data_IF_874771504483
#
_entry.id   IF_874771504483
#
_cell.length_a   1.000
_cell.length_b   1.000
_cell.length_c   1.000
_cell.angle_alpha   90.00
_cell.angle_beta   90.00
_cell.angle_gamma   90.00
#
_symmetry.space_group_name_H-M   'P 1'
#
loop_
_entity.id
_entity.type
_entity.pdbx_description
1 polymer ?
#
# COMPACT_ATOMS: atom_id res chain seq x y z
N UNK A 1 -22.64 10.31 0.11
CA UNK A 1 -21.83 8.91 0.27
C UNK A 1 -20.05 9.19 0.05
N UNK A 2 -19.76 9.98 -0.71
CA UNK A 2 -18.20 9.93 -0.81
C UNK A 2 -17.42 10.34 0.39
N UNK A 3 -17.97 12.01 0.99
CA UNK A 3 -17.84 12.29 2.34
C UNK A 3 -17.38 11.19 3.53
N UNK A 4 -18.52 10.60 3.76
CA UNK A 4 -18.21 8.78 4.50
C UNK A 4 -17.04 8.12 4.04
N UNK A 5 -16.89 7.73 2.79
CA UNK A 5 -15.97 6.90 2.84
C UNK A 5 -15.03 7.13 2.95
N UNK A 6 -14.48 8.66 2.49
CA UNK A 6 -13.45 9.32 3.28
C UNK A 6 -12.89 9.95 4.68
N UNK A 7 -13.75 9.74 5.51
CA UNK A 7 -13.99 9.69 7.29
C UNK A 7 -13.64 8.47 7.27
N UNK A 8 -13.63 7.52 6.68
CA UNK A 8 -13.77 5.61 6.88
C UNK A 8 -12.01 5.30 6.40
N UNK A 9 -11.51 6.00 5.59
CA UNK A 9 -10.83 5.57 5.08
C UNK A 9 -9.11 6.51 5.98
N UNK A 10 -9.37 7.39 6.07
CA UNK A 10 -8.52 8.30 7.31
C UNK A 10 -8.49 7.45 8.39
N UNK A 11 -9.93 7.27 9.09
CA UNK A 11 -9.71 6.52 10.16
C UNK A 11 -9.52 5.34 10.27
N UNK A 12 -9.20 4.38 9.09
CA UNK A 12 -9.17 3.25 9.33
C UNK A 12 -7.44 3.41 9.12
N UNK A 13 -7.24 3.76 8.15
CA UNK A 13 -5.73 4.25 7.66
C UNK A 13 -4.85 4.92 8.82
N UNK A 14 -5.22 5.90 9.23
CA UNK A 14 -4.49 5.95 10.76
C UNK A 14 -3.95 5.56 11.83
N UNK A 15 -5.57 4.28 11.76
CA UNK A 15 -5.49 3.29 12.95
C UNK A 15 -4.46 1.84 12.42
N UNK A 16 -4.50 1.99 11.18
CA UNK A 16 -3.57 1.14 10.40
C UNK A 16 -2.10 0.99 11.05
N UNK A 17 -1.90 2.61 10.28
CA UNK A 17 -0.04 3.48 10.79
C UNK A 17 0.34 2.72 12.15
N UNK A 18 -0.81 3.57 13.22
CA UNK A 18 -0.44 3.37 14.71
C UNK A 18 -0.43 1.77 15.02
N UNK A 19 -1.07 0.47 14.52
CA UNK A 19 -0.92 -0.76 14.64
C UNK A 19 0.82 -1.07 14.05
N UNK A 20 0.92 -0.60 13.07
CA UNK A 20 1.99 -1.20 12.03
C UNK A 20 3.10 -0.46 12.95
N UNK A 21 3.24 0.94 13.49
CA UNK A 21 4.46 1.28 13.76
C UNK A 21 4.44 0.99 15.48
N UNK A 22 4.10 0.54 15.98
CA UNK A 22 3.47 -0.02 17.56
C UNK A 22 4.04 -1.68 17.49
N UNK A 23 3.27 -2.29 17.11
CA UNK A 23 3.25 -3.78 17.21
C UNK A 23 3.42 -4.63 15.51
N UNK A 24 3.82 -3.93 14.61
CA UNK A 24 3.89 -4.87 13.22
C UNK A 24 2.65 -5.64 12.87
N UNK A 25 1.89 -5.80 13.48
CA UNK A 25 1.19 -6.86 13.96
C UNK A 25 -0.26 -5.57 13.53
N UNK A 26 -0.95 -5.87 12.01
CA UNK A 26 -1.85 -5.05 11.91
C UNK A 26 -3.38 -5.99 11.76
N UNK A 27 -4.81 -5.24 12.69
CA UNK A 27 -5.51 -6.19 12.62
C UNK A 27 -6.19 -6.05 11.20
N UNK A 28 -6.45 -7.43 11.11
CA UNK A 28 -7.30 -7.95 9.40
C UNK A 28 -8.73 -7.17 9.19
N UNK A 29 -8.82 -7.12 10.32
CA UNK A 29 -10.47 -6.18 10.49
C UNK A 29 -10.21 -4.93 9.88
N UNK A 30 -9.08 -4.05 10.18
CA UNK A 30 -8.89 -2.96 9.75
C UNK A 30 -8.76 -2.64 9.03
N UNK A 31 -7.43 -3.68 7.94
CA UNK A 31 -7.34 -3.57 6.38
C UNK A 31 -8.39 -4.16 5.62
N UNK A 32 -9.74 -4.89 6.02
CA UNK A 32 -10.73 -5.19 5.32
C UNK A 32 -11.50 -4.10 4.95
N UNK A 33 -11.97 -3.43 6.49
CA UNK A 33 -12.40 -1.93 6.26
C UNK A 33 -12.20 -0.96 5.44
N UNK A 34 -10.45 -0.72 5.50
CA UNK A 34 -9.89 0.06 4.67
C UNK A 34 -10.04 -0.07 3.10
N UNK A 35 -10.10 -1.63 3.05
CA UNK A 35 -9.85 -1.78 1.40
C UNK A 35 -11.79 -1.76 1.06
N UNK A 36 -12.55 -1.87 1.55
CA UNK A 36 -13.74 -1.56 1.44
C UNK A 36 -14.07 -0.57 1.05
N UNK A 37 -13.67 0.40 2.17
CA UNK A 37 -13.91 1.87 2.15
C UNK A 37 -13.48 2.43 0.57
N UNK A 38 -12.14 1.64 0.37
CA UNK A 38 -11.41 2.84 -0.77
C UNK A 38 -11.90 2.25 -2.15
N UNK A 39 -12.22 1.18 -2.35
CA UNK A 39 -12.65 0.17 -3.61
C UNK A 39 -14.63 0.53 -3.47
N UNK A 40 -15.38 0.61 -2.28
CA UNK A 40 -16.55 1.58 -2.64
C UNK A 40 -15.90 3.24 -3.26
N UNK A 41 -15.21 3.81 -2.89
CA UNK A 41 -14.82 5.18 -3.33
C UNK A 41 -14.82 5.17 -4.71
N UNK A 42 -14.05 4.13 -5.26
CA UNK A 42 -13.09 4.23 -6.51
C UNK A 42 -14.35 3.37 -7.70
N UNK A 43 -15.51 2.89 -7.00
CA UNK A 43 -16.58 1.89 -7.47
C UNK A 43 -17.43 3.40 -8.04
N UNK A 44 -17.76 4.64 -6.91
CA UNK A 44 -18.70 5.62 -7.31
C UNK A 44 -18.04 6.97 -8.10
N UNK A 45 -16.88 6.46 -8.89
CA UNK A 45 -16.12 7.60 -9.66
C UNK A 45 -15.88 6.53 -11.19
N UNK A 46 -15.79 5.32 -10.80
CA UNK A 46 -14.70 4.28 -11.64
C UNK A 46 -16.11 3.08 -12.05
N UNK A 47 -16.04 2.51 -13.31
CA UNK A 47 -16.73 1.45 -13.56
C UNK A 47 -15.67 0.09 -13.25
N UNK A 48 -16.64 -0.69 -12.65
CA UNK A 48 -16.35 -2.23 -12.63
C UNK A 48 -15.33 -2.66 -13.50
N UNK A 49 -15.19 -1.97 -14.67
CA UNK A 49 -14.25 -2.86 -15.45
C UNK A 49 -13.21 -2.91 -15.35
N UNK A 50 -12.96 -1.36 -15.32
CA UNK A 50 -11.61 -0.66 -14.62
C UNK A 50 -10.88 -1.00 -13.71
N UNK A 51 -12.02 -1.23 -12.46
CA UNK A 51 -11.44 -1.94 -11.40
C UNK A 51 -10.57 -3.28 -11.22
N UNK A 52 -11.41 -4.19 -12.24
CA UNK A 52 -10.63 -6.07 -12.61
C UNK A 52 -9.38 -5.55 -13.26
N UNK A 53 -9.35 -4.60 -14.21
CA UNK A 53 -8.23 -3.73 -15.27
C UNK A 53 -7.26 -3.74 -13.97
N UNK A 54 -7.15 -2.89 -13.24
CA UNK A 54 -6.40 -2.42 -12.31
C UNK A 54 -6.19 -3.49 -11.26
N UNK A 55 -6.94 -4.46 -11.10
CA UNK A 55 -6.56 -5.19 -10.11
C UNK A 55 -5.47 -6.90 -10.85
N UNK A 56 -6.19 -7.00 -12.08
CA UNK A 56 -5.02 -7.98 -12.89
C UNK A 56 -3.80 -7.26 -12.69
N UNK A 57 -3.40 -5.59 -13.41
CA UNK A 57 -2.79 -4.96 -13.68
C UNK A 57 -1.75 -4.40 -11.66
N UNK A 58 -2.17 -4.49 -11.05
CA UNK A 58 -1.50 -4.73 -9.55
C UNK A 58 -1.27 -5.78 -9.35
N UNK A 59 -1.80 -6.93 -9.68
CA UNK A 59 -1.47 -8.03 -9.12
C UNK A 59 0.00 -8.72 -10.21
N UNK A 60 -0.15 -8.27 -11.24
CA UNK A 60 1.22 -8.98 -11.77
C UNK A 60 2.16 -7.71 -11.47
N UNK A 61 1.88 -6.90 -11.13
CA UNK A 61 3.47 -5.58 -10.97
C UNK A 61 3.89 -6.53 -9.60
N UNK A 62 2.75 -6.54 -8.37
CA UNK A 62 2.94 -6.94 -7.26
C UNK A 62 4.02 -8.11 -7.29
N UNK A 63 3.14 -9.33 -8.01
CA UNK A 63 4.11 -10.56 -7.98
C UNK A 63 5.44 -10.53 -8.86
N UNK A 64 5.63 -9.56 -9.63
CA UNK A 64 7.03 -9.15 -10.48
C UNK A 64 7.60 -8.44 -9.45
N UNK A 65 7.88 -7.72 -8.35
CA UNK A 65 7.92 -7.38 -7.52
C UNK A 65 8.40 -8.41 -6.67
N UNK A 66 7.84 -9.15 -6.17
CA UNK A 66 8.12 -10.02 -5.03
C UNK A 66 8.86 -11.13 -5.96
N UNK A 67 9.13 -11.20 -6.74
CA UNK A 67 9.74 -12.30 -7.68
C UNK A 67 11.39 -11.67 -7.86
N UNK A 68 10.95 -10.20 -8.11
CA UNK A 68 12.98 -9.66 -7.90
C UNK A 68 13.50 -9.65 -6.64
N UNK A 69 12.32 -9.29 -5.52
CA UNK A 69 12.75 -9.46 -4.30
C UNK A 69 13.08 -10.62 -3.68
N UNK A 70 13.04 -12.01 -4.21
CA UNK A 70 12.78 -13.29 -4.25
C UNK A 70 14.44 -13.67 -4.42
N UNK A 71 14.50 -13.52 -5.76
CA UNK A 71 15.69 -13.30 -6.49
C UNK A 71 17.10 -12.52 -5.83
N UNK A 72 16.85 -11.14 -5.30
CA UNK A 72 17.94 -10.79 -4.58
C UNK A 72 17.97 -11.20 -3.78
N UNK A 73 17.45 -11.82 -2.64
CA UNK A 73 17.90 -12.32 -1.43
C UNK A 73 17.88 -13.88 -1.92
N UNK A 74 17.69 -14.66 -2.84
CA UNK A 74 17.99 -16.25 -3.19
C UNK A 74 19.54 -15.72 -3.21
N UNK A 75 19.87 -14.97 -4.33
CA UNK A 75 20.96 -14.24 -4.92
C UNK A 75 22.29 -14.19 -3.66
N UNK A 76 21.75 -13.34 -3.09
CA UNK A 76 22.70 -12.82 -1.67
C UNK A 76 23.10 -14.18 -0.60
N UNK A 77 21.70 -14.81 -0.36
CA UNK A 77 21.85 -15.93 1.13
C UNK A 77 22.30 -17.00 0.65
N UNK A 78 22.02 -17.67 -1.06
CA UNK A 78 22.35 -18.47 -1.48
C UNK A 78 21.00 -19.53 -1.22
N UNK A 79 20.20 -19.09 -0.28
CA UNK A 79 19.23 -20.37 -0.02
C UNK A 79 17.55 -19.65 -0.19
N UNK A 80 16.63 -20.16 0.06
CA UNK A 80 15.40 -20.14 -0.42
C UNK A 80 15.20 -19.91 1.30
N UNK A 81 14.67 -18.53 1.81
CA UNK A 81 14.07 -17.82 2.91
C UNK A 81 12.88 -17.29 2.73
N UNK A 82 11.83 -17.32 3.63
CA UNK A 82 10.57 -17.56 3.45
C UNK A 82 10.67 -16.33 3.82
N UNK A 83 10.67 -15.37 3.06
CA UNK A 83 10.43 -13.61 2.73
C UNK A 83 9.15 -13.16 3.14
N UNK A 84 7.94 -14.03 2.97
CA UNK A 84 7.00 -13.25 3.50
C UNK A 84 6.35 -13.81 5.30
N UNK A 85 7.21 -14.34 5.45
CA UNK A 85 7.36 -14.60 6.96
C UNK A 85 8.54 -13.78 7.98
N UNK A 86 9.69 -13.66 7.28
CA UNK A 86 11.15 -12.95 7.68
C UNK A 86 10.87 -11.42 7.51
N UNK A 87 11.12 -10.92 6.20
CA UNK A 87 10.77 -9.08 5.64
C UNK A 87 9.83 -8.88 5.24
N UNK A 88 8.51 -9.32 4.73
CA UNK A 88 7.37 -8.57 4.45
C UNK A 88 6.43 -9.32 4.63
N UNK A 89 5.43 -8.31 5.67
CA UNK A 89 4.88 -8.99 6.59
C UNK A 89 3.07 -9.15 5.76
N UNK A 90 2.13 -9.91 5.59
CA UNK A 90 1.04 -10.23 5.39
C UNK A 90 0.45 -8.91 5.58
N UNK A 91 0.37 -7.89 5.90
CA UNK A 91 -0.48 -6.73 6.60
C UNK A 91 0.11 -5.77 5.48
N UNK A 92 1.31 -5.49 4.64
CA UNK A 92 2.24 -4.94 3.61
C UNK A 92 1.77 -5.26 2.44
N UNK A 93 1.02 -6.79 2.18
CA UNK A 93 0.54 -7.09 1.16
C UNK A 93 -1.03 -6.89 1.11
N UNK A 94 -1.45 -7.09 1.77
CA UNK A 94 -2.98 -6.54 1.58
C UNK A 94 -3.21 -5.07 1.22
N UNK A 95 -2.71 -4.10 2.40
CA UNK A 95 -2.49 -2.79 2.21
C UNK A 95 -2.28 -2.02 0.96
N UNK A 96 -0.67 -3.22 0.18
CA UNK A 96 -0.37 -3.10 -1.37
C UNK A 96 -1.68 -3.44 -2.25
N UNK A 97 -2.42 -4.20 -2.05
CA UNK A 97 -3.54 -4.79 -3.33
C UNK A 97 -4.67 -3.85 -2.46
N UNK A 98 -5.21 -3.61 -1.64
CA UNK A 98 -6.19 -2.57 -1.28
C UNK A 98 -6.27 -1.21 -1.50
N UNK A 99 -4.90 -0.89 -1.95
CA UNK A 99 -4.34 0.39 -2.27
C UNK A 99 -3.95 0.49 -4.12
N UNK A 100 -2.97 -0.41 -4.58
CA UNK A 100 -2.71 -0.88 -6.16
C UNK A 100 -4.29 -1.27 -6.65
N UNK A 101 -5.26 -1.31 -6.38
CA UNK A 101 -6.36 -1.73 -7.05
C UNK A 101 -7.72 -0.63 -7.25
N UNK A 102 -7.20 0.37 -6.48
CA UNK A 102 -7.63 1.46 -6.93
C UNK A 102 -7.04 2.85 -6.99
N UNK A 103 -5.59 2.60 -7.88
CA UNK A 103 -4.82 3.40 -8.78
C UNK A 103 -4.88 2.43 -9.83
N UNK A 104 -4.26 3.36 -11.16
CA UNK A 104 -4.33 3.42 -12.92
C UNK A 104 -3.04 2.99 -12.90
N UNK A 105 -2.90 1.98 -14.04
CA UNK A 105 -1.69 1.46 -14.29
C UNK A 105 -0.71 2.13 -14.09
N UNK A 106 -0.65 3.17 -14.49
CA UNK A 106 0.75 4.38 -14.84
C UNK A 106 1.02 4.79 -13.51
N UNK A 107 0.17 4.80 -12.81
CA UNK A 107 0.11 5.91 -11.72
C UNK A 107 0.43 5.00 -10.32
N UNK A 108 0.04 3.72 -10.58
CA UNK A 108 0.67 2.40 -9.64
C UNK A 108 1.94 2.64 -9.43
N UNK A 109 2.52 2.49 -10.88
CA UNK A 109 4.10 2.02 -10.69
C UNK A 109 4.86 3.61 -10.10
N UNK A 110 4.66 4.30 -10.21
CA UNK A 110 5.41 5.92 -9.96
C UNK A 110 5.21 5.93 -8.22
N UNK A 111 3.66 5.73 -7.75
CA UNK A 111 3.29 5.67 -6.68
C UNK A 111 3.86 4.63 -5.79
N UNK A 112 3.79 3.20 -5.89
CA UNK A 112 4.57 2.37 -5.25
C UNK A 112 6.30 2.41 -5.22
N UNK A 113 6.90 3.07 -6.29
CA UNK A 113 8.63 2.94 -6.57
C UNK A 113 8.63 3.88 -5.53
N UNK A 114 7.87 5.17 -5.47
CA UNK A 114 8.37 6.89 -4.89
C UNK A 114 8.13 6.51 -3.68
N UNK A 115 7.25 5.45 -3.08
CA UNK A 115 6.51 4.90 -1.59
C UNK A 115 7.48 4.46 -1.10
N UNK A 116 8.08 3.52 -1.85
CA UNK A 116 9.47 2.51 -1.38
C UNK A 116 10.79 2.93 -1.17
N UNK A 117 11.03 3.99 -1.99
CA UNK A 117 12.13 5.18 -2.47
C UNK A 117 11.76 6.03 -0.88
N UNK A 118 10.68 6.52 -0.62
CA UNK A 118 10.45 7.16 0.44
C UNK A 118 10.37 6.67 1.84
N UNK A 119 10.33 5.55 1.78
CA UNK A 119 10.39 4.28 2.66
C UNK A 119 11.75 3.90 3.56
N UNK A 120 12.90 3.73 2.15
CA UNK A 120 13.53 3.74 2.70
C UNK A 120 14.71 4.90 3.09
N UNK A 121 14.33 5.90 2.31
CA UNK A 121 15.08 7.45 2.57
C UNK A 121 14.59 7.67 4.37
N UNK A 122 13.16 7.59 4.74
CA UNK A 122 12.77 7.68 6.01
C UNK A 122 13.44 6.64 7.27
N UNK A 123 13.58 5.65 6.32
CA UNK A 123 14.20 4.55 7.52
C UNK A 123 15.63 5.09 8.22
N UNK A 124 16.74 5.50 6.19
CA UNK A 124 17.72 5.70 6.70
C UNK A 124 18.03 6.92 8.22
N UNK A 125 17.63 7.73 7.82
CA UNK A 125 17.38 9.25 8.87
C UNK A 125 16.68 8.89 9.89
N UNK A 126 15.58 8.49 9.93
CA UNK A 126 15.08 8.48 11.36
C UNK A 126 14.76 7.43 12.18
N UNK A 127 14.45 5.88 11.73
CA UNK A 127 13.95 4.57 12.15
C UNK A 127 15.75 3.56 11.91
N UNK A 128 16.34 3.96 11.97
CA UNK A 128 17.25 3.24 11.81
C UNK A 128 17.49 2.20 13.53
N UNK A 129 17.04 2.74 14.63
CA UNK A 129 16.87 1.74 15.35
C UNK A 129 15.91 0.82 15.68
N UNK A 130 15.11 0.87 14.35
CA UNK A 130 14.12 -0.54 14.86
C UNK A 130 15.11 -0.98 13.57
N UNK A 131 14.45 -2.72 13.94
CA UNK A 131 14.95 -3.57 13.71
C UNK A 131 14.08 -4.07 12.18
N UNK A 132 12.70 -3.74 11.91
CA UNK A 132 12.24 -3.54 10.70
C UNK A 132 11.40 -2.02 10.38
N UNK A 133 11.22 -2.73 8.87
CA UNK A 133 10.48 -1.14 8.48
C UNK A 133 9.50 -1.75 8.58
N UNK A 134 8.63 -0.62 8.82
CA UNK A 134 6.87 -0.32 8.64
C UNK A 134 6.10 0.36 7.33
N UNK A 135 6.49 -0.73 6.81
CA UNK A 135 6.23 -0.49 5.10
C UNK A 135 4.84 -0.04 5.03
N UNK A 136 3.47 -0.42 5.55
CA UNK A 136 2.49 -0.32 5.12
C UNK A 136 2.31 1.04 6.19
N UNK A 137 2.59 1.05 7.34
CA UNK A 137 2.65 2.57 8.21
C UNK A 137 2.98 3.92 7.29
N UNK A 138 3.94 3.48 6.46
CA UNK A 138 4.61 4.74 5.89
C UNK A 138 3.84 4.98 4.05
N UNK A 139 3.67 3.90 3.67
CA UNK A 139 2.53 3.69 2.45
C UNK A 139 1.19 4.46 2.24
N UNK A 140 0.56 4.37 3.80
CA UNK A 140 -0.83 4.64 3.90
C UNK A 140 -0.87 6.31 4.10
N UNK A 141 0.13 6.92 4.46
CA UNK A 141 0.20 8.43 5.03
C UNK A 141 0.09 8.81 2.91
N UNK A 142 1.17 8.43 2.43
CA UNK A 142 1.48 8.69 1.17
C UNK A 142 0.36 8.77 0.35
N UNK A 143 -0.13 7.67 0.35
CA UNK A 143 -1.85 7.33 -0.22
C UNK A 143 -2.62 8.33 0.34
N UNK A 144 -3.21 8.53 1.33
CA UNK A 144 -3.86 9.29 1.71
C UNK A 144 -3.45 11.09 0.85
N UNK A 145 -2.52 11.27 0.66
CA UNK A 145 -2.09 12.41 0.29
C UNK A 145 -2.37 12.78 -1.16
N UNK A 146 -2.14 11.15 -1.75
CA UNK A 146 -2.36 11.32 -3.53
C UNK A 146 -3.49 10.97 -3.83
N UNK A 147 -4.98 10.74 -2.68
CA UNK A 147 -5.90 10.77 -2.90
C UNK A 147 -6.47 12.35 -2.88
N UNK A 148 -5.96 12.92 -1.70
CA UNK A 148 -6.18 14.50 -1.03
C UNK A 148 -6.11 15.59 -3.20
N UNK A 149 -4.51 14.89 -3.15
CA UNK A 149 -3.52 15.96 -4.12
C UNK A 149 -4.74 15.39 -5.95
N UNK A 150 -5.43 14.25 -6.03
CA UNK A 150 -5.95 13.77 -6.97
C UNK A 150 -7.66 14.38 -6.86
N UNK A 151 -8.22 14.64 -5.85
CA UNK A 151 -9.12 15.01 -5.73
C UNK A 151 -9.50 17.10 -5.84
N UNK A 152 -8.46 17.19 -5.31
CA UNK A 152 -7.93 19.08 -5.41
C UNK A 152 -8.03 19.27 -7.13
N UNK A 153 -6.90 18.44 -7.75
CA UNK A 153 -6.85 18.29 -9.48
C UNK A 153 -7.94 18.25 -10.30
N UNK A 154 -8.64 17.16 -9.48
CA UNK A 154 -10.63 17.14 -10.42
C UNK A 154 -11.25 17.78 -10.30
N UNK A 155 -11.27 19.30 -9.11
CA UNK A 155 -12.03 20.14 -8.70
C UNK A 155 -11.65 21.26 -9.55
N UNK A 156 -10.57 21.44 -9.95
CA UNK A 156 -9.75 22.94 -10.82
C UNK A 156 -10.17 22.58 -12.14
N UNK A 157 -10.74 21.45 -13.01
CA UNK A 157 -10.87 20.45 -14.43
C UNK A 157 -12.39 20.83 -14.57
#
# INVERSE_FOLDING_TARGET
MLWLCWIVLVLSGTGIIYQDLKTRLISLWLILIFAAANILQYLLLYSCYQLLENTIFCTCYFLFTFLVLVLFYYLKNKRFEKIMDSKLGWGDVFVFMAIGVCIEPAHLIFFFTGSFIISIIIYFFFLRSKVFIPLAGLIIPCYLLYVVFEHICRFSS
#
